data_IF_997957723029
#
_entry.id   IF_997957723029
#
_cell.length_a   1.000
_cell.length_b   1.000
_cell.length_c   1.000
_cell.angle_alpha   90.00
_cell.angle_beta   90.00
_cell.angle_gamma   90.00
#
_symmetry.space_group_name_H-M   'P 1'
#
loop_
_entity.id
_entity.type
_entity.pdbx_description
1 polymer ?
#
# COMPACT_ATOMS: atom_id res chain seq x y z
N UNK A 1 3.03 21.62 -1.46
CA UNK A 1 1.80 21.03 -1.93
C UNK A 1 2.22 19.80 -2.12
N UNK A 2 0.64 18.97 -0.88
CA UNK A 2 0.91 17.63 -0.86
C UNK A 2 0.46 16.96 -2.19
N UNK A 3 1.28 16.12 -2.45
CA UNK A 3 0.57 15.02 -3.72
C UNK A 3 -0.72 14.43 -3.51
N UNK A 4 -1.10 14.55 -2.62
CA UNK A 4 -2.18 13.59 -1.87
C UNK A 4 -3.31 14.48 -1.24
N UNK A 5 -4.42 14.57 -1.93
CA UNK A 5 -5.54 15.54 -0.99
C UNK A 5 -5.87 14.88 0.87
N UNK A 6 -6.61 15.15 1.16
CA UNK A 6 -6.90 15.17 2.96
C UNK A 6 -7.28 13.73 2.65
N UNK A 7 -8.70 13.41 2.29
CA UNK A 7 -9.45 12.13 1.74
C UNK A 7 -8.32 10.95 1.68
N UNK A 8 -7.47 11.47 0.73
CA UNK A 8 -6.60 10.39 0.00
C UNK A 8 -5.28 9.61 1.11
N UNK A 9 -5.18 10.46 2.12
CA UNK A 9 -4.40 10.25 3.03
C UNK A 9 -4.62 9.55 4.53
N UNK A 10 -6.09 10.28 4.43
CA UNK A 10 -6.54 8.99 5.38
C UNK A 10 -6.85 7.31 4.75
N UNK A 11 -7.36 7.28 3.70
CA UNK A 11 -7.54 6.35 3.21
C UNK A 11 -6.25 5.76 3.22
N UNK A 12 -4.85 5.92 2.71
CA UNK A 12 -3.78 5.61 2.87
C UNK A 12 -3.17 4.71 3.69
N UNK A 13 -3.84 5.65 4.77
CA UNK A 13 -3.89 5.27 6.31
C UNK A 13 -4.12 3.92 6.62
N UNK A 14 -5.53 3.86 6.51
CA UNK A 14 -5.96 2.85 6.28
C UNK A 14 -6.10 1.87 5.45
N UNK A 15 -5.63 1.92 4.46
CA UNK A 15 -5.23 0.27 3.72
C UNK A 15 -3.71 -0.13 4.43
N UNK A 16 -3.04 0.97 4.00
CA UNK A 16 -1.32 0.96 4.92
C UNK A 16 -1.72 0.08 6.44
N UNK A 17 -2.42 0.26 7.09
CA UNK A 17 -2.69 -0.24 8.24
C UNK A 17 -2.89 -1.85 8.22
N UNK A 18 -4.10 -2.07 6.93
CA UNK A 18 -5.01 -3.56 6.77
C UNK A 18 -3.65 -4.41 6.24
N UNK A 19 -3.02 -4.00 5.41
CA UNK A 19 -2.13 -5.23 4.32
C UNK A 19 -0.82 -5.03 5.50
N UNK A 20 -0.53 -4.05 6.57
CA UNK A 20 0.70 -4.15 7.83
C UNK A 20 0.11 -5.53 8.61
N UNK A 21 -0.77 -5.58 8.57
CA UNK A 21 -1.90 -6.04 9.74
C UNK A 21 -1.64 -8.07 8.83
N UNK A 22 -2.50 -7.63 7.95
CA UNK A 22 -2.22 -8.94 7.16
C UNK A 22 -0.73 -9.74 6.48
N UNK A 23 0.30 -9.05 6.36
CA UNK A 23 1.58 -9.34 6.63
C UNK A 23 1.74 -9.72 7.59
N UNK A 24 2.04 -9.24 8.90
CA UNK A 24 2.57 -9.56 10.01
C UNK A 24 1.57 -11.01 10.84
N UNK A 25 0.45 -10.88 10.49
CA UNK A 25 -0.57 -12.19 10.58
C UNK A 25 0.01 -13.18 10.00
N UNK A 26 0.89 -13.27 8.54
CA UNK A 26 1.43 -14.38 7.72
C UNK A 26 2.60 -14.50 7.65
N UNK A 27 3.03 -14.22 8.92
CA UNK A 27 4.80 -14.28 9.10
C UNK A 27 5.56 -13.38 8.05
N UNK A 28 5.20 -12.59 7.27
CA UNK A 28 6.16 -12.33 6.16
C UNK A 28 6.83 -11.32 6.57
N UNK A 29 8.32 -10.76 6.00
CA UNK A 29 9.13 -10.17 6.35
C UNK A 29 8.36 -8.82 5.63
N UNK A 30 8.54 -7.46 5.68
CA UNK A 30 8.46 -6.21 4.93
C UNK A 30 9.46 -6.57 3.68
N UNK A 31 10.82 -7.15 3.60
CA UNK A 31 11.63 -7.57 3.00
C UNK A 31 11.16 -8.92 1.46
N UNK A 32 10.84 -9.59 2.31
CA UNK A 32 9.53 -10.31 1.61
C UNK A 32 8.62 -10.42 0.51
N UNK A 33 7.98 -9.16 1.16
CA UNK A 33 6.96 -8.01 0.07
C UNK A 33 7.35 -7.71 -0.98
N UNK A 34 8.66 -7.13 -0.49
CA UNK A 34 9.23 -6.13 -1.52
C UNK A 34 10.41 -6.88 -2.51
N UNK A 35 10.71 -8.38 -2.77
CA UNK A 35 11.53 -9.17 -2.94
C UNK A 35 10.48 -9.60 -3.96
N UNK A 36 9.45 -10.12 -3.72
CA UNK A 36 8.40 -10.43 -4.63
C UNK A 36 7.44 -9.28 -5.72
N UNK A 37 7.30 -8.40 -4.86
CA UNK A 37 6.59 -7.22 -5.66
C UNK A 37 7.51 -6.08 -6.25
N UNK A 38 8.55 -6.38 -6.18
CA UNK A 38 10.13 -5.64 -6.66
C UNK A 38 9.63 -4.16 -6.42
N UNK A 39 8.85 -3.48 -5.12
CA UNK A 39 8.66 -2.54 -5.06
C UNK A 39 9.96 -2.76 -3.88
N UNK A 40 10.54 -1.05 -3.64
CA UNK A 40 11.65 -0.58 -2.95
C UNK A 40 11.03 -0.83 -1.27
N UNK A 41 11.34 -1.04 -0.16
CA UNK A 41 11.06 -1.75 1.09
C UNK A 41 10.63 -0.26 1.98
N UNK A 42 11.42 0.91 1.11
CA UNK A 42 10.93 2.64 1.49
C UNK A 42 9.92 2.89 1.44
N UNK A 43 8.82 1.83 -0.01
CA UNK A 43 7.84 2.31 -0.75
C UNK A 43 7.22 1.64 0.11
N UNK A 44 6.92 0.30 0.64
CA UNK A 44 6.12 -0.57 1.68
C UNK A 44 5.81 -0.05 2.59
N UNK A 45 6.92 0.10 3.79
CA UNK A 45 6.79 1.35 4.47
C UNK A 45 5.99 1.93 4.31
N UNK A 46 6.00 3.04 3.85
CA UNK A 46 5.69 4.35 3.54
C UNK A 46 3.97 4.08 2.92
N UNK A 47 3.50 2.87 2.42
CA UNK A 47 2.41 2.34 2.25
C UNK A 47 1.83 2.09 3.35
N UNK A 48 2.58 1.31 4.70
CA UNK A 48 2.35 0.83 5.86
C UNK A 48 2.12 1.45 6.88
N UNK A 49 3.17 3.04 7.19
CA UNK A 49 2.67 4.08 7.68
C UNK A 49 1.57 5.12 7.46
N UNK A 50 0.78 4.82 6.55
CA UNK A 50 0.13 5.89 5.49
C UNK A 50 0.95 7.41 5.29
N UNK A 51 2.40 7.16 4.90
CA UNK A 51 3.36 8.43 5.01
C UNK A 51 3.34 8.89 3.53
N UNK A 52 2.41 9.96 2.96
CA UNK A 52 2.59 10.10 1.22
C UNK A 52 3.49 11.26 1.12
N UNK A 53 4.68 11.51 1.83
CA UNK A 53 5.47 12.20 1.43
C UNK A 53 6.85 11.41 0.95
N UNK A 54 6.67 10.04 1.32
CA UNK A 54 7.91 9.04 0.49
C UNK A 54 7.52 8.07 -0.75
N UNK A 55 5.69 8.68 -1.03
CA UNK A 55 4.95 7.94 -1.83
C UNK A 55 5.25 8.49 -3.01
N UNK A 56 5.35 8.03 -4.58
CA UNK A 56 5.14 8.32 -5.85
C UNK A 56 3.71 9.11 -5.99
N UNK A 57 4.03 9.29 -7.27
CA UNK A 57 2.10 10.46 -7.72
C UNK A 57 1.18 8.86 -7.38
N UNK A 58 0.06 8.97 -6.99
CA UNK A 58 -0.84 8.40 -5.90
C UNK A 58 -1.33 7.20 -7.55
N UNK A 59 -0.84 7.66 -8.66
CA UNK A 59 -1.27 6.75 -9.99
C UNK A 59 -0.59 5.45 -9.49
N UNK A 60 0.47 5.95 -9.41
CA UNK A 60 1.45 4.37 -9.01
C UNK A 60 1.36 3.71 -7.54
N UNK A 61 0.82 4.54 -6.31
CA UNK A 61 0.80 3.79 -5.59
C UNK A 61 -0.88 3.11 -5.39
N UNK A 62 -1.70 3.28 -6.21
CA UNK A 62 -2.39 2.35 -6.90
C UNK A 62 -1.86 0.73 -6.59
N UNK A 63 -1.42 0.94 -7.98
CA UNK A 63 -0.36 -0.60 -8.40
C UNK A 63 0.20 -0.80 -7.57
N UNK A 64 0.67 -0.17 -6.53
CA UNK A 64 1.60 -0.92 -5.32
C UNK A 64 0.58 -1.77 -4.54
N UNK A 65 -0.22 -1.06 -4.16
CA UNK A 65 -1.42 -1.53 -3.27
C UNK A 65 -1.95 -2.60 -3.69
N UNK A 66 -2.05 -2.95 -4.77
CA UNK A 66 -2.70 -3.89 -5.76
C UNK A 66 -1.62 -5.42 -5.34
N UNK A 67 -0.56 -4.89 -5.88
CA UNK A 67 0.78 -6.03 -6.07
C UNK A 67 0.78 -6.52 -4.82
N UNK A 68 1.06 -5.69 -3.38
CA UNK A 68 0.84 -6.01 -2.10
C UNK A 68 -0.15 -6.97 -1.71
N UNK A 69 -1.66 -6.69 -2.37
CA UNK A 69 -2.17 -7.05 -1.86
C UNK A 69 -2.14 -8.27 -2.35
N UNK A 70 -2.15 -8.50 -3.62
CA UNK A 70 -1.86 -9.90 -4.60
C UNK A 70 -1.11 -10.90 -4.02
N UNK A 71 0.29 -10.32 -3.13
CA UNK A 71 1.01 -10.91 -2.90
C UNK A 71 0.49 -11.63 -1.14
N UNK A 72 -0.16 -11.16 -0.79
CA UNK A 72 -1.10 -11.35 0.74
C UNK A 72 -1.79 -12.57 0.05
N UNK A 73 -2.26 -13.21 -1.03
CA UNK A 73 -3.21 -13.19 -1.62
C UNK A 73 -5.04 -13.03 -1.18
N UNK A 74 -4.67 -11.82 -0.97
CA UNK A 74 -6.06 -10.44 -0.97
C UNK A 74 -6.51 -10.47 -2.16
N UNK A 75 -7.25 -11.26 -2.98
CA UNK A 75 -8.20 -11.22 -3.58
C UNK A 75 -9.33 -10.15 -3.64
N UNK A 76 -8.82 -9.05 -3.16
CA UNK A 76 -10.05 -7.89 -3.16
C UNK A 76 -9.96 -6.54 -2.97
N UNK A 77 -9.06 -6.27 -2.77
CA UNK A 77 -8.67 -5.24 -2.63
C UNK A 77 -8.73 -3.75 -4.14
N UNK A 78 -9.36 -4.75 -5.22
CA UNK A 78 -10.20 -3.86 -6.48
C UNK A 78 -11.20 -3.06 -5.14
N UNK A 79 -11.77 -3.37 -4.39
CA UNK A 79 -12.76 -2.44 -4.04
C UNK A 79 -12.28 -1.12 -3.55
N UNK A 80 -10.76 -1.09 -3.20
CA UNK A 80 -10.56 0.48 -2.86
C UNK A 80 -9.60 1.57 -3.99
N UNK A 81 -9.26 0.63 -4.80
CA UNK A 81 -8.74 1.34 -6.20
C UNK A 81 -10.20 1.79 -7.32
N UNK A 82 -11.05 1.60 -6.92
CA UNK A 82 -12.09 2.48 -7.35
C UNK A 82 -12.64 3.79 -7.13
N UNK A 83 -11.84 4.34 -6.47
CA UNK A 83 -12.12 5.41 -5.48
C UNK A 83 -11.51 6.89 -5.83
N UNK A 84 -10.78 6.53 -7.05
CA UNK A 84 -9.81 7.81 -7.56
C UNK A 84 -10.24 7.82 -8.76
N UNK A 85 -11.99 7.64 -9.00
CA UNK A 85 -12.25 8.61 -10.07
C UNK A 85 -13.12 9.72 -9.33
#
# INVERSE_FOLDING_TARGET
MTKFSAPQQNQLAQIGAFLRDNREKQEKSLEDIAIRTYIRPQLLNGLETGNPDVLPEPIFVQGFIRRYAETLGLNGIETFSAIYR
#
